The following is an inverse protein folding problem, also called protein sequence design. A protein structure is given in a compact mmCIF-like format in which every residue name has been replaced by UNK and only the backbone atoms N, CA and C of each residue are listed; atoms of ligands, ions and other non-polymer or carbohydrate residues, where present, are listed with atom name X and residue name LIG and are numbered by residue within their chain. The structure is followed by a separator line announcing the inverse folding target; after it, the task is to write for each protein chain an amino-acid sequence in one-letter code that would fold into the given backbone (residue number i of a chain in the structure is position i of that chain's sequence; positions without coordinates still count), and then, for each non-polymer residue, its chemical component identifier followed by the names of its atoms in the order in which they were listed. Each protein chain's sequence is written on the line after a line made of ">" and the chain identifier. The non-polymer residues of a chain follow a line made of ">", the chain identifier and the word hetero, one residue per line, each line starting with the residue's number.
data_IF_133005863867
#
_entry.id   IF_133005863867
#
_cell.length_a   1.000
_cell.length_b   1.000
_cell.length_c   1.000
_cell.angle_alpha   90.00
_cell.angle_beta   90.00
_cell.angle_gamma   90.00
#
_symmetry.space_group_name_H-M   'P 1'
#
loop_
_entity.id
_entity.type
_entity.pdbx_description
1 polymer ?
#
# COMPACT_ATOMS: atom_id res chain seq x y z
N UNK A 1 -26.71 12.40 -9.87
CA UNK A 1 -27.14 13.79 -8.96
C UNK A 1 -27.24 12.79 -7.63
N UNK A 2 -27.58 12.02 -7.26
CA UNK A 2 -27.36 10.73 -6.20
C UNK A 2 -26.14 10.58 -5.58
N UNK A 3 -26.05 10.10 -7.30
CA UNK A 3 -24.13 9.83 -6.36
C UNK A 3 -22.51 10.89 -6.56
N UNK A 4 -22.89 11.90 -7.18
CA UNK A 4 -22.23 13.16 -7.17
C UNK A 4 -23.05 13.52 -5.85
N UNK A 5 -23.85 13.73 -5.21
CA UNK A 5 -23.69 14.11 -3.76
C UNK A 5 -23.62 13.24 -2.75
N UNK A 6 -23.59 12.14 -2.73
CA UNK A 6 -22.48 11.23 -1.91
C UNK A 6 -21.22 11.24 -1.71
N UNK A 7 -20.70 11.45 -3.16
CA UNK A 7 -19.40 11.41 -2.87
C UNK A 7 -18.40 13.23 -2.94
N UNK A 8 -19.87 13.85 -2.94
CA UNK A 8 -19.48 15.07 -2.37
C UNK A 8 -19.54 15.34 -0.82
N UNK A 9 -20.50 14.60 -0.21
CA UNK A 9 -20.54 14.44 1.58
C UNK A 9 -19.53 13.65 1.93
N UNK A 10 -19.12 12.49 1.13
CA UNK A 10 -17.99 11.95 1.76
C UNK A 10 -16.51 12.80 2.03
N UNK A 11 -16.33 13.73 0.84
CA UNK A 11 -15.13 14.50 0.31
C UNK A 11 -15.31 15.89 1.27
N UNK A 12 -16.53 16.07 1.77
CA UNK A 12 -17.05 16.85 2.79
C UNK A 12 -16.38 16.53 4.46
N UNK A 13 -17.05 14.92 4.87
CA UNK A 13 -16.77 14.39 5.90
C UNK A 13 -14.93 14.06 6.12
N UNK A 14 -14.24 13.69 4.99
CA UNK A 14 -12.75 13.58 5.11
C UNK A 14 -12.11 14.98 5.03
N UNK A 15 -12.95 16.02 5.01
CA UNK A 15 -12.10 17.30 5.12
C UNK A 15 -12.51 18.08 6.47
N UNK A 16 -13.64 17.48 7.14
CA UNK A 16 -13.66 17.40 8.07
C UNK A 16 -12.45 17.16 9.49
N UNK A 17 -11.91 15.96 9.11
CA UNK A 17 -10.43 15.95 10.00
C UNK A 17 -9.34 16.66 9.40
N UNK A 18 -9.33 17.49 10.13
CA UNK A 18 -7.83 18.73 9.77
C UNK A 18 -6.81 18.67 9.68
N UNK A 19 -5.72 18.43 8.70
CA UNK A 19 -4.73 17.71 9.04
C UNK A 19 -3.62 18.46 9.02
N UNK A 20 -3.90 19.63 9.43
CA UNK A 20 -3.26 20.54 10.53
C UNK A 20 -3.28 20.29 11.80
N UNK A 21 -4.31 19.93 12.50
CA UNK A 21 -4.23 19.70 13.44
C UNK A 21 -3.55 18.21 14.11
N UNK A 22 -3.66 17.53 13.31
CA UNK A 22 -3.09 16.15 13.45
C UNK A 22 -1.58 16.25 13.45
N UNK A 23 -1.18 16.93 12.35
CA UNK A 23 0.63 17.46 12.57
C UNK A 23 0.65 18.43 12.96
N UNK A 24 0.34 19.31 13.38
CA UNK A 24 0.93 20.08 14.68
C UNK A 24 0.96 19.00 16.14
N UNK A 25 -0.60 18.78 16.30
CA UNK A 25 -0.24 17.69 17.69
C UNK A 25 0.51 16.72 18.08
N UNK A 26 0.88 15.99 16.83
CA UNK A 26 2.07 14.87 16.46
C UNK A 26 3.36 16.13 16.88
N UNK A 27 3.86 17.09 16.28
CA UNK A 27 4.74 17.83 16.05
C UNK A 27 5.06 18.06 17.95
N UNK A 28 4.03 18.85 18.21
CA UNK A 28 3.92 18.29 19.79
C UNK A 28 4.28 18.00 20.96
N UNK A 29 4.09 16.81 20.77
CA UNK A 29 3.99 15.54 21.25
C UNK A 29 5.23 14.63 20.82
N UNK A 30 6.17 14.94 19.72
CA UNK A 30 7.74 14.90 19.58
C UNK A 30 8.87 15.33 20.23
N UNK A 31 8.04 16.96 20.72
CA UNK A 31 8.75 17.80 20.88
C UNK A 31 9.01 17.36 22.99
N UNK A 32 7.46 16.89 23.23
CA UNK A 32 7.88 16.22 24.67
C UNK A 32 8.73 15.26 24.88
N UNK A 33 8.68 14.18 23.60
CA UNK A 33 9.31 13.23 23.45
C UNK A 33 10.86 13.23 23.58
N UNK A 34 11.00 14.60 23.20
CA UNK A 34 12.71 14.74 22.45
C UNK A 34 13.38 15.46 23.90
N UNK A 35 11.97 16.03 25.06
CA UNK A 35 12.63 16.92 25.90
C UNK A 35 12.48 16.22 27.18
N UNK A 36 12.31 14.55 26.95
CA UNK A 36 12.57 13.81 27.89
C UNK A 36 13.27 12.91 27.54
N UNK A 37 13.79 13.27 26.40
CA UNK A 37 14.91 11.72 26.07
C UNK A 37 14.17 10.55 25.62
N UNK A 38 13.03 11.08 25.14
CA UNK A 38 12.24 9.26 24.62
C UNK A 38 12.24 9.03 23.12
N UNK A 39 13.94 9.21 22.47
CA UNK A 39 13.70 9.07 20.69
C UNK A 39 13.37 7.92 20.60
N UNK A 40 12.50 7.01 21.01
CA UNK A 40 12.33 6.05 20.54
C UNK A 40 10.73 6.20 19.94
N UNK A 41 10.13 7.19 20.81
CA UNK A 41 8.51 7.71 20.68
C UNK A 41 8.67 8.88 19.76
N UNK A 42 10.07 9.72 20.16
CA UNK A 42 10.48 10.37 18.66
C UNK A 42 10.41 10.21 17.39
N UNK A 43 11.34 8.70 17.33
CA UNK A 43 11.11 7.91 15.94
C UNK A 43 9.65 7.80 15.33
N UNK A 44 9.21 6.79 15.98
CA UNK A 44 7.91 6.71 15.43
C UNK A 44 6.61 7.65 15.14
N UNK A 45 6.89 9.19 16.16
CA UNK A 45 5.99 9.74 15.76
C UNK A 45 6.42 10.64 14.51
N UNK A 46 7.98 10.69 14.02
CA UNK A 46 8.64 11.36 12.61
C UNK A 46 7.75 9.87 11.68
N UNK A 47 7.78 8.84 12.21
CA UNK A 47 7.35 7.98 10.97
C UNK A 47 5.59 8.28 10.61
N UNK A 48 4.45 7.88 11.51
CA UNK A 48 3.29 8.30 11.67
C UNK A 48 3.41 9.83 10.99
N UNK A 49 3.99 11.09 11.23
CA UNK A 49 3.88 11.76 10.82
C UNK A 49 3.70 11.80 9.08
N UNK A 50 4.74 11.33 8.91
CA UNK A 50 5.23 11.15 7.52
C UNK A 50 4.45 10.17 6.38
N UNK A 51 3.99 9.46 6.88
CA UNK A 51 2.88 8.23 6.48
C UNK A 51 0.97 9.27 6.35
N UNK A 52 0.94 9.60 7.39
CA UNK A 52 -0.30 10.84 6.97
C UNK A 52 0.04 12.09 6.32
N UNK A 53 1.20 12.51 6.30
CA UNK A 53 1.52 13.74 5.19
C UNK A 53 1.22 13.06 3.89
N UNK A 54 1.70 11.43 3.84
CA UNK A 54 1.99 10.94 2.18
C UNK A 54 0.33 10.69 1.83
N UNK A 55 -0.46 10.28 2.92
CA UNK A 55 -1.37 9.78 2.68
C UNK A 55 -2.42 10.76 2.32
N UNK A 56 -2.95 12.22 2.95
CA UNK A 56 -3.36 13.12 2.71
C UNK A 56 -2.97 13.55 1.66
N UNK A 57 -1.54 13.78 0.94
CA UNK A 57 -1.52 14.51 -0.15
C UNK A 57 -2.21 13.79 -1.39
N UNK A 58 -2.61 14.69 -2.55
CA UNK A 58 -3.34 13.95 -4.23
C UNK A 58 -2.89 12.52 -4.24
N UNK A 59 -4.27 11.06 -4.38
CA UNK A 59 -4.11 9.98 -4.34
C UNK A 59 -3.41 9.63 -5.29
N UNK A 60 -4.04 10.58 -6.82
CA UNK A 60 -3.92 10.26 -7.87
C UNK A 60 -2.64 10.74 -8.81
N UNK A 61 -2.07 10.75 -7.44
CA UNK A 61 -0.42 11.36 -8.32
C UNK A 61 0.63 9.80 -8.82
N UNK A 62 1.62 10.13 -9.95
CA UNK A 62 2.34 9.47 -10.48
C UNK A 62 3.32 9.96 -9.31
N UNK A 63 4.57 8.80 -8.84
CA UNK A 63 5.25 8.83 -7.52
C UNK A 63 6.47 7.85 -8.33
N UNK A 64 7.94 8.13 -7.83
CA UNK A 64 8.60 7.31 -7.86
C UNK A 64 8.84 6.03 -7.21
N UNK A 65 9.12 4.70 -7.56
CA UNK A 65 8.82 3.33 -6.68
C UNK A 65 9.82 3.54 -5.29
N UNK A 66 10.75 5.05 -5.28
CA UNK A 66 11.51 4.78 -3.91
C UNK A 66 10.84 5.30 -2.77
N UNK A 67 9.62 6.05 -3.12
CA UNK A 67 8.72 6.84 -2.31
C UNK A 67 7.82 5.66 -2.06
N UNK A 68 7.29 4.89 -2.55
CA UNK A 68 6.37 3.62 -2.13
C UNK A 68 7.16 2.78 -1.13
N UNK A 69 8.67 2.59 -1.93
CA UNK A 69 9.41 2.13 -0.77
C UNK A 69 9.25 2.62 0.55
N UNK A 70 9.57 3.62 0.65
CA UNK A 70 10.12 4.23 2.46
C UNK A 70 8.36 4.42 3.01
N UNK A 71 7.35 4.80 2.03
CA UNK A 71 6.00 4.61 2.91
C UNK A 71 6.27 3.29 3.11
N UNK A 72 6.27 2.19 2.90
CA UNK A 72 6.48 0.81 3.19
C UNK A 72 7.35 0.79 4.39
N UNK A 73 8.29 1.18 4.51
CA UNK A 73 9.05 0.71 5.70
C UNK A 73 8.57 1.62 6.63
N UNK A 74 8.67 2.55 6.58
CA UNK A 74 7.83 3.16 8.30
C UNK A 74 6.53 2.62 8.33
N UNK A 75 5.78 2.16 7.62
CA UNK A 75 4.64 1.50 7.71
C UNK A 75 5.07 0.09 9.26
N UNK A 76 5.86 -0.43 7.75
CA UNK A 76 5.94 -1.50 8.98
C UNK A 76 6.78 -1.76 10.08
N UNK A 77 8.18 -0.43 9.71
CA UNK A 77 8.65 -0.09 11.20
C UNK A 77 7.75 -0.01 12.26
N UNK A 78 6.78 1.39 12.26
CA UNK A 78 5.49 1.07 13.33
C UNK A 78 4.42 -0.33 13.36
N UNK A 79 4.32 -1.50 12.75
CA UNK A 79 3.86 -2.57 13.49
C UNK A 79 5.04 -3.36 14.20
N UNK A 80 5.65 -3.16 13.23
CA UNK A 80 6.49 -3.84 14.54
C UNK A 80 6.76 -3.40 15.75
N UNK A 81 6.96 -1.89 16.08
CA UNK A 81 6.70 -1.41 17.04
C UNK A 81 5.53 -1.72 17.94
N UNK A 82 4.41 -1.90 17.34
CA UNK A 82 2.89 -2.58 17.90
C UNK A 82 3.10 -3.51 18.32
N UNK A 83 3.29 -4.46 17.45
CA UNK A 83 3.05 -5.98 17.49
C UNK A 83 4.48 -6.92 18.00
N UNK A 84 5.35 -6.53 18.64
CA UNK A 84 6.77 -6.54 18.54
C UNK A 84 7.59 -7.57 17.93
N UNK A 85 8.14 -8.34 18.10
CA UNK A 85 8.68 -9.42 17.48
C UNK A 85 7.90 -10.40 16.62
N UNK A 86 6.45 -10.38 16.39
CA UNK A 86 5.26 -10.73 16.50
C UNK A 86 5.91 -11.28 14.30
N UNK A 87 6.56 -10.62 13.77
CA UNK A 87 6.95 -10.83 12.42
C UNK A 87 8.10 -9.83 12.20
N UNK A 88 9.00 -10.30 10.77
CA UNK A 88 10.25 -9.64 10.11
C UNK A 88 9.72 -9.22 9.29
N UNK A 89 10.54 -8.77 8.15
CA UNK A 89 10.45 -8.12 6.83
C UNK A 89 11.39 -7.69 6.20
N UNK A 90 11.81 -8.36 4.94
CA UNK A 90 12.73 -7.78 3.97
C UNK A 90 12.41 -6.97 2.96
N UNK A 91 12.72 -6.21 2.36
CA UNK A 91 12.25 -4.95 1.18
C UNK A 91 13.54 -5.64 0.26
N UNK A 92 13.48 -6.15 -1.39
CA UNK A 92 14.40 -6.11 -2.11
C UNK A 92 14.30 -5.96 -3.49
N UNK A 93 14.21 -4.19 -3.39
CA UNK A 93 14.66 -3.48 -4.88
C UNK A 93 15.58 -3.60 -5.66
N UNK A 94 15.38 -3.76 -6.75
CA UNK A 94 16.79 -3.35 -7.90
C UNK A 94 17.00 -2.12 -7.84
N UNK A 95 17.97 -1.52 -7.93
CA UNK A 95 18.19 -0.02 -7.69
C UNK A 95 17.78 0.85 -8.64
N UNK A 96 17.77 0.41 -9.85
CA UNK A 96 17.02 1.20 -11.28
C UNK A 96 15.54 1.02 -10.94
N UNK A 97 15.20 0.26 -10.30
CA UNK A 97 13.87 0.55 -10.37
C UNK A 97 13.32 1.31 -8.86
N UNK A 98 13.73 1.72 -8.48
CA UNK A 98 13.97 3.00 -7.63
C UNK A 98 13.40 4.27 -8.20
N UNK A 99 13.86 4.34 -9.21
CA UNK A 99 13.38 5.60 -10.20
C UNK A 99 12.22 5.46 -11.68
N UNK A 100 11.78 4.47 -11.38
CA UNK A 100 10.23 3.88 -12.23
C UNK A 100 9.22 4.62 -11.25
N UNK A 101 8.57 5.38 -12.12
CA UNK A 101 7.07 5.88 -11.83
C UNK A 101 6.38 4.91 -11.29
N UNK A 102 5.37 4.64 -10.31
CA UNK A 102 4.24 3.81 -10.13
C UNK A 102 3.11 5.27 -9.75
N UNK A 103 1.85 4.64 -10.00
CA UNK A 103 0.75 5.47 -9.31
C UNK A 103 0.60 5.30 -7.61
N UNK A 104 0.64 6.41 -6.65
CA UNK A 104 0.91 6.52 -5.39
C UNK A 104 0.21 5.53 -4.22
N UNK A 105 0.30 5.01 -3.23
CA UNK A 105 -0.71 4.49 -2.80
C UNK A 105 -1.28 2.86 -3.49
N UNK A 106 -0.49 2.33 -4.04
CA UNK A 106 -0.63 1.04 -4.99
C UNK A 106 -0.19 -0.38 -4.28
N UNK A 107 0.65 -0.51 -3.60
CA UNK A 107 1.17 -1.40 -2.69
C UNK A 107 0.73 -1.30 -1.33
N UNK A 108 0.42 -0.17 -0.78
CA UNK A 108 0.04 0.14 0.50
C UNK A 108 -1.22 -0.91 1.31
N UNK A 109 -2.03 -1.12 0.03
CA UNK A 109 -3.20 -2.08 0.87
C UNK A 109 -2.83 -3.37 0.58
N UNK A 110 -1.70 -4.21 -0.04
CA UNK A 110 -1.23 -5.65 -0.50
C UNK A 110 -0.29 -5.87 0.89
N UNK A 111 0.51 -4.68 1.87
CA UNK A 111 1.39 -4.57 2.55
C UNK A 111 0.40 -4.89 4.16
N UNK A 112 -0.50 -4.09 3.92
CA UNK A 112 -1.61 -3.98 5.07
C UNK A 112 -1.95 -5.07 5.24
N UNK A 113 -2.37 -5.80 4.29
CA UNK A 113 -3.65 -7.12 4.24
C UNK A 113 -2.65 -8.19 4.65
N UNK A 114 -1.20 -8.18 4.60
CA UNK A 114 0.14 -8.87 4.95
C UNK A 114 -0.02 -9.25 6.43
N UNK A 115 0.38 -7.72 7.06
CA UNK A 115 0.09 -7.47 8.14
C UNK A 115 -1.10 -7.62 9.24
N UNK A 116 -2.37 -7.38 8.35
CA UNK A 116 -3.53 -7.49 9.58
C UNK A 116 -4.42 -8.91 9.35
N UNK A 117 -3.98 -9.55 8.47
CA UNK A 117 -5.27 -10.37 7.96
C UNK A 117 -3.70 -11.97 8.10
N UNK A 118 -2.83 -11.80 7.16
CA UNK A 118 -1.68 -12.69 7.24
C UNK A 118 -1.38 -13.06 8.52
N UNK A 119 -1.56 -12.25 9.10
CA UNK A 119 -0.75 -12.59 10.85
C UNK A 119 -1.83 -12.67 12.05
N UNK A 120 -2.89 -12.58 11.52
CA UNK A 120 -4.41 -12.68 12.35
C UNK A 120 -4.62 -14.12 13.35
N UNK A 121 -3.63 -14.94 13.10
CA UNK A 121 -3.49 -16.43 13.98
C UNK A 121 -1.84 -16.73 14.43
N UNK A 122 -1.42 -15.85 13.81
CA UNK A 122 0.05 -16.14 14.07
C UNK A 122 1.04 -15.45 15.62
N UNK A 123 1.48 -15.97 16.41
CA UNK A 123 2.04 -15.41 17.72
C UNK A 123 3.70 -15.26 17.08
N UNK A 124 4.35 -15.61 17.09
CA UNK A 124 5.61 -15.54 16.49
C UNK A 124 6.26 -16.36 14.76
N UNK A 125 7.44 -15.73 14.48
CA UNK A 125 7.99 -16.29 13.37
C UNK A 125 7.12 -15.61 11.85
N UNK A 126 6.36 -14.42 11.97
CA UNK A 126 5.67 -14.09 10.92
C UNK A 126 6.91 -13.41 9.65
N UNK A 127 6.29 -13.44 8.53
CA UNK A 127 7.87 -13.05 7.41
C UNK A 127 6.80 -12.50 6.78
N UNK A 128 7.28 -10.84 6.08
CA UNK A 128 6.79 -10.52 4.67
C UNK A 128 8.23 -10.02 4.28
N UNK A 129 7.92 -10.45 2.59
CA UNK A 129 9.28 -10.61 2.11
C UNK A 129 8.29 -9.35 0.56
N UNK A 130 9.27 -8.29 -0.04
CA UNK A 130 9.20 -7.26 -0.44
C UNK A 130 9.69 -7.67 -1.75
N UNK A 131 9.46 -7.95 -3.14
CA UNK A 131 10.23 -8.19 -3.90
C UNK A 131 10.02 -7.13 -5.26
N UNK A 132 11.30 -5.82 -5.74
CA UNK A 132 10.55 -5.07 -6.52
C UNK A 132 11.94 -5.30 -8.01
N UNK A 133 11.65 -5.36 -9.09
CA UNK A 133 12.71 -5.88 -10.13
C UNK A 133 12.33 -4.98 -11.11
N UNK A 134 12.62 -5.03 -12.35
CA UNK A 134 12.15 -4.52 -13.87
C UNK A 134 11.84 -6.06 -14.12
N UNK A 135 10.82 -5.68 -14.97
CA UNK A 135 9.96 -6.25 -16.08
C UNK A 135 10.17 -5.66 -17.19
N UNK A 136 10.69 -5.80 -18.48
CA UNK A 136 11.28 -5.46 -19.84
C UNK A 136 12.00 -4.54 -19.09
N UNK A 137 11.95 -3.43 -20.45
CA UNK A 137 12.66 -2.07 -20.72
C UNK A 137 12.34 -1.10 -19.25
N UNK A 138 10.59 -0.28 -19.26
CA UNK A 138 10.03 -0.01 -18.67
C UNK A 138 9.35 -0.15 -17.43
N UNK A 139 8.71 -1.89 -17.22
CA UNK A 139 8.26 -2.40 -16.07
C UNK A 139 8.33 -2.39 -15.08
N UNK A 140 7.42 -2.97 -14.58
CA UNK A 140 8.23 -3.37 -12.54
C UNK A 140 7.50 -5.00 -12.61
N UNK A 141 7.75 -5.69 -11.83
CA UNK A 141 7.30 -6.80 -11.27
C UNK A 141 7.64 -6.76 -9.98
N UNK A 142 6.32 -6.90 -8.80
CA UNK A 142 6.38 -6.42 -7.93
C UNK A 142 5.68 -7.59 -6.97
N UNK A 143 6.53 -8.23 -6.02
CA UNK A 143 5.95 -9.19 -5.35
C UNK A 143 5.95 -9.49 -3.85
N UNK A 144 4.50 -9.07 -3.22
CA UNK A 144 4.53 -9.24 -1.96
C UNK A 144 4.16 -10.65 -1.59
N UNK A 145 5.02 -11.06 -0.06
CA UNK A 145 4.78 -12.25 0.19
C UNK A 145 4.67 -12.35 1.92
N UNK A 146 3.56 -13.21 2.29
CA UNK A 146 3.61 -13.45 3.86
C UNK A 146 3.55 -15.34 3.66
N UNK A 147 4.00 -15.58 5.00
CA UNK A 147 3.67 -16.75 5.35
C UNK A 147 2.65 -16.99 6.78
N UNK A 148 1.64 -16.35 6.19
CA UNK A 148 0.80 -16.09 7.56
C UNK A 148 -0.10 -17.03 7.28
N UNK A 149 -1.81 -17.04 7.49
CA UNK A 149 -2.55 -18.20 7.69
C UNK A 149 -2.95 -18.23 6.11
N UNK A 150 -2.56 -17.43 5.37
CA UNK A 150 -3.00 -17.97 3.90
C UNK A 150 -4.74 -17.85 3.70
N UNK A 151 -4.92 -18.22 2.57
CA UNK A 151 -6.54 -18.44 1.88
C UNK A 151 -6.56 -19.59 1.36
N UNK A 152 -8.21 -19.54 1.44
CA UNK A 152 -8.56 -21.03 0.85
C UNK A 152 -8.98 -21.00 -0.52
N UNK A 153 -9.63 -21.80 -1.34
CA UNK A 153 -9.85 -21.98 -2.82
C UNK A 153 -11.14 -21.04 -3.60
N UNK A 154 -11.97 -20.99 -2.16
CA UNK A 154 -13.04 -20.14 -2.16
C UNK A 154 -12.96 -18.84 -2.02
N UNK A 155 -11.98 -18.16 -1.37
CA UNK A 155 -11.15 -16.74 -0.88
C UNK A 155 -10.59 -16.42 -2.15
N UNK A 156 -9.86 -17.11 -2.73
CA UNK A 156 -8.90 -16.99 -3.99
C UNK A 156 -9.91 -16.76 -5.00
N UNK A 157 -10.45 -18.02 -5.34
CA UNK A 157 -11.28 -18.02 -6.38
C UNK A 157 -12.16 -16.08 -6.13
N UNK A 158 -13.10 -15.62 -5.49
CA UNK A 158 -13.38 -14.56 -4.88
C UNK A 158 -12.70 -13.33 -5.50
N UNK A 159 -11.44 -13.41 -5.47
CA UNK A 159 -9.91 -12.45 -5.87
C UNK A 159 -9.77 -12.40 -7.01
N UNK A 160 -9.74 -13.60 -7.74
CA UNK A 160 -9.65 -13.53 -9.23
C UNK A 160 -10.85 -12.64 -10.13
N UNK A 161 -12.07 -13.27 -9.50
CA UNK A 161 -13.54 -12.87 -9.75
C UNK A 161 -13.54 -11.07 -9.61
N UNK A 162 -12.81 -10.67 -8.33
CA UNK A 162 -12.71 -9.18 -8.56
C UNK A 162 -12.16 -8.41 -9.44
N UNK A 163 -10.83 -9.28 -9.91
CA UNK A 163 -9.66 -9.09 -11.23
C UNK A 163 -10.36 -8.95 -12.29
N UNK A 164 -11.21 -9.85 -12.50
CA UNK A 164 -11.82 -10.16 -14.09
C UNK A 164 -13.13 -9.25 -14.00
N UNK A 165 -14.19 -8.97 -12.73
CA UNK A 165 -15.23 -8.47 -13.18
C UNK A 165 -15.37 -7.51 -12.05
N UNK A 166 -13.91 -6.59 -11.89
CA UNK A 166 -14.54 -5.43 -10.42
C UNK A 166 -15.83 -4.83 -10.12
N UNK A 167 -16.33 -4.62 -11.75
CA UNK A 167 -18.11 -4.11 -11.63
C UNK A 167 -19.19 -5.05 -10.45
N UNK A 168 -18.77 -5.97 -10.01
CA UNK A 168 -19.72 -6.65 -9.69
C UNK A 168 -18.99 -7.06 -7.73
N UNK A 169 -18.04 -6.48 -7.49
CA UNK A 169 -17.81 -6.18 -6.57
C UNK A 169 -17.27 -5.06 -5.42
N UNK A 170 -18.48 -4.55 -5.79
CA UNK A 170 -18.38 -2.85 -4.42
C UNK A 170 -18.30 -3.51 -2.85
N UNK A 171 -18.23 -4.42 -2.05
CA UNK A 171 -18.59 -4.35 -0.90
C UNK A 171 -17.93 -5.25 -0.10
N UNK A 172 -16.91 -6.67 -0.30
CA UNK A 172 -16.63 -7.25 0.53
C UNK A 172 -14.76 -7.50 0.73
N UNK A 173 -14.09 -6.82 0.15
CA UNK A 173 -12.63 -6.66 0.15
C UNK A 173 -11.93 -5.30 0.15
N UNK A 174 -12.11 -4.46 0.63
CA UNK A 174 -12.30 -3.01 0.35
C UNK A 174 -10.41 -3.07 -0.34
N UNK A 175 -9.49 -3.26 0.52
CA UNK A 175 -8.42 -2.98 0.62
C UNK A 175 -7.82 -3.88 -1.35
N UNK A 176 -7.92 -4.81 -1.29
CA UNK A 176 -7.52 -5.88 -2.38
C UNK A 176 -8.34 -5.36 -3.50
N UNK A 177 -9.72 -5.02 -4.03
CA UNK A 177 -10.60 -4.21 -4.83
C UNK A 177 -10.21 -2.82 -4.71
N UNK A 178 -9.63 -2.19 -4.37
CA UNK A 178 -9.05 -0.69 -4.51
C UNK A 178 -7.80 -1.09 -4.99
N UNK A 179 -6.91 -2.20 -5.03
CA UNK A 179 -5.45 -1.99 -5.32
C UNK A 179 -5.94 -2.74 -6.79
N UNK A 180 -7.08 -3.17 -7.44
CA UNK A 180 -7.92 -3.72 -8.36
C UNK A 180 -8.12 -2.66 -9.33
N UNK A 181 -8.83 -1.81 -9.13
CA UNK A 181 -10.16 -0.56 -9.82
C UNK A 181 -8.81 0.84 -9.96
N UNK A 182 -7.35 0.38 -8.98
CA UNK A 182 -6.37 1.60 -9.37
C UNK A 182 -5.67 0.99 -10.81
N UNK A 183 -5.38 -0.41 -10.65
CA UNK A 183 -4.54 -0.98 -11.57
C UNK A 183 -5.35 -1.06 -13.19
N UNK A 184 -6.72 -1.22 -13.14
CA UNK A 184 -7.63 -0.92 -14.42
C UNK A 184 -7.30 0.26 -14.52
N UNK A 185 -7.86 1.62 -13.65
CA UNK A 185 -7.68 2.78 -13.79
C UNK A 185 -6.67 3.83 -14.39
N UNK A 186 -5.31 2.91 -13.93
CA UNK A 186 -4.19 3.56 -14.60
C UNK A 186 -3.68 2.55 -15.51
N UNK A 187 -3.88 1.75 -15.56
CA UNK A 187 -2.77 1.11 -16.24
C UNK A 187 -3.53 0.16 -17.76
N UNK A 188 -5.11 -0.10 -17.29
CA UNK A 188 -5.61 -0.48 -18.15
C UNK A 188 -5.82 -2.10 -18.05
N UNK A 189 -5.78 -2.46 -19.91
CA UNK A 189 -4.84 -4.05 -20.06
C UNK A 189 -3.49 -4.12 -19.46
N UNK A 190 -2.13 -3.06 -19.59
CA UNK A 190 -1.11 -2.86 -19.21
C UNK A 190 -0.50 -3.52 -17.96
N UNK A 191 -1.39 -4.60 -16.97
CA UNK A 191 -0.79 -5.35 -16.08
C UNK A 191 -1.29 -6.42 -15.70
N UNK A 192 -1.17 -7.40 -14.74
CA UNK A 192 -1.52 -8.69 -14.82
C UNK A 192 -0.88 -9.04 -13.56
N UNK A 193 -2.05 -9.64 -12.30
CA UNK A 193 -1.84 -9.88 -11.33
C UNK A 193 -2.36 -10.97 -10.92
N UNK A 194 -1.34 -11.99 -9.82
CA UNK A 194 -1.53 -13.38 -9.82
C UNK A 194 -1.18 -13.51 -8.11
N UNK A 195 -2.21 -14.70 -7.98
CA UNK A 195 -2.31 -14.70 -6.13
C UNK A 195 -2.00 -16.28 -6.18
N UNK A 196 -1.01 -15.97 -5.27
CA UNK A 196 -0.79 -18.03 -4.31
C UNK A 196 -0.78 -18.16 -3.31
N UNK A 197 -1.77 -18.30 -3.10
CA UNK A 197 -2.27 -18.73 -1.17
C UNK A 197 -2.64 -20.39 -1.22
N UNK A 198 -2.40 -20.49 -0.04
CA UNK A 198 -2.81 -22.02 0.71
C UNK A 198 -3.01 -21.56 2.36
N UNK A 199 -3.89 -22.00 2.88
CA UNK A 199 -4.42 -22.21 4.54
C UNK A 199 -2.85 -22.91 5.07
N UNK A 200 -2.69 -22.05 6.28
CA UNK A 200 -1.22 -22.64 6.82
C UNK A 200 -0.05 -22.21 5.64
N UNK A 201 0.45 -21.72 4.63
CA UNK A 201 1.79 -21.01 4.41
C UNK A 201 1.56 -19.82 4.02
N UNK A 202 0.69 -19.68 4.04
CA UNK A 202 1.04 -17.77 3.44
C UNK A 202 0.27 -17.13 2.01
N UNK A 203 0.53 -16.19 1.92
CA UNK A 203 -0.12 -15.73 0.66
C UNK A 203 1.10 -14.76 -0.18
N UNK A 204 1.12 -15.04 -1.29
CA UNK A 204 1.94 -14.44 -2.39
C UNK A 204 0.79 -13.68 -3.38
N UNK A 205 1.36 -12.36 -3.35
CA UNK A 205 0.75 -11.50 -4.79
C UNK A 205 1.48 -11.02 -5.73
N UNK A 206 1.70 -11.48 -6.56
CA UNK A 206 2.23 -11.15 -7.80
C UNK A 206 1.95 -9.75 -8.58
N UNK A 207 2.23 -8.59 -9.28
CA UNK A 207 1.92 -7.52 -9.83
C UNK A 207 2.73 -7.47 -10.90
N UNK A 208 2.61 -7.56 -11.82
CA UNK A 208 3.56 -7.28 -13.19
C UNK A 208 2.90 -5.89 -14.10
N UNK A 209 3.47 -4.48 -14.12
CA UNK A 209 3.06 -3.39 -15.03
C UNK A 209 4.04 -3.64 -16.19
N UNK A 210 3.58 -3.30 -16.98
CA UNK A 210 4.31 -2.68 -18.42
C UNK A 210 4.11 -1.38 -18.43
N UNK A 211 4.89 -0.46 -18.14
CA UNK A 211 5.08 1.26 -18.28
C UNK A 211 5.20 1.33 -19.66
N UNK A 212 4.29 1.82 -20.35
CA UNK A 212 4.06 2.02 -22.20
C UNK A 212 4.16 3.74 -21.63
N UNK A 213 4.96 4.12 -23.12
CA UNK A 213 4.98 5.01 -22.75
C UNK A 213 4.13 6.38 -22.90
N UNK A 214 4.91 7.19 -21.48
CA UNK A 214 3.47 8.25 -21.39
C UNK A 214 3.27 9.29 -22.26
N UNK A 215 2.43 9.24 -23.44
CA UNK A 215 2.00 10.03 -24.26
C UNK A 215 1.24 11.49 -23.76
N UNK A 216 2.73 11.92 -22.82
CA UNK A 216 2.42 13.22 -22.53
C UNK A 216 2.94 14.29 -24.03
N UNK A 217 2.11 13.88 -25.20
CA UNK A 217 2.60 14.88 -26.08
C UNK A 217 1.86 16.25 -25.53
N UNK A 218 3.30 17.32 -25.29
CA UNK A 218 3.05 18.55 -24.94
C UNK A 218 1.68 19.65 -25.64
N UNK A 219 0.64 19.84 -25.13
CA UNK A 219 -0.38 20.89 -25.26
C UNK A 219 -0.02 22.00 -24.32
N UNK A 220 1.14 22.19 -25.53
CA UNK A 220 2.10 23.58 -26.20
C UNK A 220 1.51 24.48 -26.93
N UNK A 221 0.35 24.66 -27.74
CA UNK A 221 0.25 25.95 -28.41
C UNK A 221 -1.04 27.01 -28.44
#
# INVERSE_FOLDING_TARGET
>A
EMELRRIAEIKTLEAQINPHFLYNTLDTINWIALENNELEISEMLGALGSLLRYSVTNIDMVVLVKAEIEWIKKYLYLQQKRFGDLFQYEIQAEPETEYLSIHKMLLQPLVENAVLHGFADITEGGRIQIVIRRAGEKGLYIEIADNGCGMDREKIAELYECVYHPELYQKSNIGFFNVVNRLNAYYGDRYHITIDSHIGEGTKVIIVIQNGESSHEDSSR
#
